data_IF_552068628086
#
_entry.id   IF_552068628086
#
_cell.length_a   1.000
_cell.length_b   1.000
_cell.length_c   1.000
_cell.angle_alpha   90.00
_cell.angle_beta   90.00
_cell.angle_gamma   90.00
#
_symmetry.space_group_name_H-M   'P 1'
#
loop_
_entity.id
_entity.type
_entity.pdbx_description
1 polymer ?
#
# COMPACT_ATOMS: atom_id res chain seq x y z
N UNK A 1 7.24 23.30 -1.18
CA UNK A 1 7.68 22.70 0.24
C UNK A 1 8.60 21.43 -0.36
N UNK A 2 8.47 20.82 -1.46
CA UNK A 2 9.16 19.66 -1.56
C UNK A 2 10.28 19.59 -2.67
N UNK A 3 10.99 21.08 -2.87
CA UNK A 3 12.13 21.51 -3.98
C UNK A 3 13.07 20.94 -2.90
N UNK A 4 13.35 21.28 -1.83
CA UNK A 4 14.51 20.86 -1.53
C UNK A 4 15.16 19.69 -1.42
N UNK A 5 14.10 18.45 -0.88
CA UNK A 5 13.76 17.07 -0.80
C UNK A 5 14.47 16.79 -2.51
N UNK A 6 13.65 17.03 -3.77
CA UNK A 6 13.95 16.69 -5.04
C UNK A 6 15.52 17.14 -5.48
N UNK A 7 16.12 17.61 -4.62
CA UNK A 7 17.28 18.74 -5.17
C UNK A 7 18.81 17.68 -4.37
N UNK A 8 18.35 17.53 -3.09
CA UNK A 8 18.96 16.35 -2.87
C UNK A 8 19.16 14.93 -2.74
N UNK A 9 18.37 14.73 -3.56
CA UNK A 9 18.09 13.29 -3.81
C UNK A 9 18.30 13.45 -5.35
N UNK A 10 18.89 14.70 -5.91
CA UNK A 10 19.22 14.27 -7.64
C UNK A 10 21.20 14.71 -7.34
N UNK A 11 21.22 15.10 -6.21
CA UNK A 11 22.77 15.56 -5.68
C UNK A 11 23.07 13.94 -5.13
N UNK A 12 22.29 13.65 -4.39
CA UNK A 12 23.00 12.03 -3.88
C UNK A 12 22.71 10.82 -4.95
N UNK A 13 22.03 11.22 -5.75
CA UNK A 13 21.59 9.89 -7.26
C UNK A 13 21.09 9.29 -6.46
N UNK A 14 19.60 9.48 -5.92
CA UNK A 14 18.56 8.83 -5.12
C UNK A 14 17.58 9.11 -6.46
N UNK A 15 17.14 8.06 -6.56
CA UNK A 15 15.76 8.01 -7.41
C UNK A 15 15.00 7.17 -6.76
N UNK A 16 13.61 8.18 -6.54
CA UNK A 16 12.47 8.03 -6.28
C UNK A 16 10.97 7.88 -6.74
N UNK A 17 10.38 6.85 -6.90
CA UNK A 17 9.25 6.71 -7.41
C UNK A 17 7.84 6.83 -6.65
N UNK A 18 6.58 7.95 -7.48
CA UNK A 18 5.71 7.05 -6.60
C UNK A 18 4.70 6.50 -7.87
N UNK A 19 4.69 5.43 -7.04
CA UNK A 19 3.21 4.76 -7.80
C UNK A 19 1.89 3.86 -7.15
N UNK A 20 1.00 3.60 -7.71
CA UNK A 20 -0.09 2.85 -6.78
C UNK A 20 0.63 1.64 -7.23
N UNK A 21 0.00 0.75 -6.53
CA UNK A 21 0.06 -1.12 -5.88
C UNK A 21 -0.06 -1.46 -7.10
N UNK A 22 -1.35 -1.27 -8.23
CA UNK A 22 -0.95 -1.81 -9.55
C UNK A 22 -0.31 -1.26 -10.56
N UNK A 23 0.08 -0.23 -10.67
CA UNK A 23 1.35 -0.29 -11.61
C UNK A 23 2.51 0.00 -11.28
N UNK A 24 3.26 -0.57 -9.73
CA UNK A 24 4.17 -0.94 -9.27
C UNK A 24 4.00 -2.44 -9.66
N UNK A 25 3.04 -3.41 -10.22
CA UNK A 25 3.27 -5.14 -10.73
C UNK A 25 4.25 -5.14 -11.76
N UNK A 26 5.49 -6.34 -11.08
CA UNK A 26 6.54 -6.52 -12.03
C UNK A 26 7.82 -5.75 -11.63
N UNK A 27 7.85 -4.72 -11.02
CA UNK A 27 9.07 -3.29 -10.99
C UNK A 27 9.63 -3.72 -9.46
N UNK A 28 10.31 -3.72 -9.63
CA UNK A 28 11.13 -4.28 -8.19
C UNK A 28 11.81 -2.66 -7.32
N UNK A 29 11.84 -2.98 -6.02
CA UNK A 29 13.32 -1.72 -5.62
C UNK A 29 13.70 -2.38 -4.19
N UNK A 30 14.97 -1.39 -4.09
CA UNK A 30 15.87 -1.94 -3.18
C UNK A 30 14.58 -1.94 -1.79
N UNK A 31 14.95 -0.55 -1.57
CA UNK A 31 13.17 0.09 -0.56
C UNK A 31 12.01 0.40 -0.88
N UNK A 32 10.65 -0.15 -0.35
CA UNK A 32 9.84 0.30 -0.47
C UNK A 32 9.12 0.74 0.74
N UNK A 33 8.34 2.21 0.20
CA UNK A 33 7.16 2.71 1.28
C UNK A 33 5.74 2.35 0.49
N UNK A 34 5.21 2.15 1.67
CA UNK A 34 3.74 1.58 1.10
C UNK A 34 2.84 2.61 2.02
N UNK A 35 2.20 3.77 2.04
CA UNK A 35 1.75 4.55 2.54
C UNK A 35 -0.03 4.57 2.01
N UNK A 36 -1.31 4.94 3.62
CA UNK A 36 -2.13 5.18 3.19
C UNK A 36 -2.74 3.87 3.34
N UNK A 37 -2.06 3.01 4.75
CA UNK A 37 -2.61 1.78 4.72
C UNK A 37 -3.71 2.05 5.98
N UNK A 38 -4.81 2.33 5.54
CA UNK A 38 -5.91 3.29 7.06
C UNK A 38 -7.07 2.42 6.54
N UNK A 39 -7.60 1.84 7.07
CA UNK A 39 -9.19 1.75 7.11
C UNK A 39 -9.95 2.54 6.73
N UNK A 40 -11.35 2.23 5.81
CA UNK A 40 -12.32 3.10 5.48
C UNK A 40 -12.07 4.06 4.15
N UNK A 41 -12.97 5.00 3.47
CA UNK A 41 -12.58 5.56 2.70
C UNK A 41 -11.79 6.06 2.28
N UNK A 42 -10.98 5.84 1.16
CA UNK A 42 -9.44 6.46 0.36
C UNK A 42 -8.76 5.51 1.59
N UNK A 43 -8.59 4.58 2.53
CA UNK A 43 -7.63 3.25 2.44
C UNK A 43 -7.51 2.53 1.92
N UNK A 44 -7.13 1.43 2.78
CA UNK A 44 -6.69 0.12 2.07
C UNK A 44 -7.02 -1.20 2.97
N UNK A 45 -7.23 -2.09 2.49
CA UNK A 45 -7.98 -2.20 1.59
C UNK A 45 -9.35 -1.03 0.78
N UNK A 46 -9.30 -1.00 -0.79
CA UNK A 46 -10.57 -0.20 -1.10
C UNK A 46 -11.59 -1.13 -2.02
N UNK A 47 -12.51 -1.86 -0.81
CA UNK A 47 -13.32 -2.67 -1.16
C UNK A 47 -14.61 -1.81 -1.53
N UNK A 48 -14.59 -0.86 -1.01
CA UNK A 48 -16.18 0.58 -1.18
C UNK A 48 -15.98 0.91 -2.23
N UNK A 49 -15.48 0.08 -3.23
CA UNK A 49 -16.20 0.41 -4.74
C UNK A 49 -17.76 0.88 -4.29
N UNK A 50 -17.87 2.18 -4.50
CA UNK A 50 -19.14 2.77 -4.49
C UNK A 50 -20.40 2.61 -5.66
N UNK A 51 -19.70 2.41 -6.72
CA UNK A 51 -20.06 1.86 -8.08
C UNK A 51 -21.53 1.12 -7.85
N UNK A 52 -22.33 1.47 -7.33
CA UNK A 52 -24.15 1.20 -8.01
C UNK A 52 -24.16 0.59 -9.10
N UNK A 53 -23.41 0.69 -9.92
CA UNK A 53 -23.53 0.75 -11.19
C UNK A 53 -23.06 -0.81 -11.65
N UNK A 54 -21.76 -1.05 -10.60
CA UNK A 54 -20.78 -2.24 -10.92
C UNK A 54 -21.54 -2.99 -10.66
N UNK A 55 -22.21 -3.14 -9.02
CA UNK A 55 -23.26 -4.33 -8.54
C UNK A 55 -24.49 -4.47 -9.51
N UNK A 56 -24.95 -3.40 -9.93
CA UNK A 56 -25.64 -4.01 -11.17
C UNK A 56 -25.62 -5.31 -12.26
N UNK A 57 -24.38 -5.00 -12.78
CA UNK A 57 -23.77 -5.40 -14.11
C UNK A 57 -22.82 -6.77 -13.48
N UNK A 58 -22.21 -6.73 -12.30
CA UNK A 58 -21.57 -8.22 -11.63
C UNK A 58 -22.29 -8.29 -9.91
N UNK A 59 -22.78 -9.46 -9.40
CA UNK A 59 -23.21 -9.44 -8.23
C UNK A 59 -21.65 -9.90 -7.57
N UNK A 60 -20.30 -9.07 -7.72
CA UNK A 60 -19.32 -9.13 -7.15
C UNK A 60 -19.48 -9.71 -5.53
N UNK A 61 -19.05 -10.52 -5.40
CA UNK A 61 -19.42 -11.09 -3.97
C UNK A 61 -18.11 -10.56 -3.05
N UNK A 62 -18.37 -9.57 -2.20
CA UNK A 62 -17.63 -9.35 -1.25
C UNK A 62 -16.11 -9.88 -0.99
N UNK A 63 -16.34 -10.92 -0.74
CA UNK A 63 -14.89 -12.10 -0.41
C UNK A 63 -14.04 -12.08 -1.82
N UNK A 64 -14.57 -12.15 -2.95
CA UNK A 64 -13.94 -11.78 -4.07
C UNK A 64 -12.72 -10.85 -4.20
N UNK A 65 -13.60 -9.33 -3.37
CA UNK A 65 -12.84 -8.16 -3.94
C UNK A 65 -11.99 -8.40 -2.57
N UNK A 66 -12.34 -8.45 -1.35
CA UNK A 66 -11.03 -8.39 -0.42
C UNK A 66 -9.98 -9.73 -1.02
N UNK A 67 -10.27 -10.86 -1.62
CA UNK A 67 -9.21 -11.64 -1.89
C UNK A 67 -8.70 -11.20 -3.04
N UNK A 68 -8.74 -10.09 -4.05
CA UNK A 68 -8.41 -9.15 -5.07
C UNK A 68 -7.64 -8.21 -4.48
N UNK A 69 -7.99 -7.31 -3.21
CA UNK A 69 -7.15 -6.43 -2.91
C UNK A 69 -6.09 -6.97 -1.63
N UNK A 70 -6.22 -8.50 -0.74
CA UNK A 70 -5.27 -9.11 -0.31
C UNK A 70 -4.14 -9.39 -1.39
N UNK A 71 -4.24 -9.99 -2.57
CA UNK A 71 -3.83 -10.67 -3.74
C UNK A 71 -2.45 -9.00 -3.77
N UNK A 72 -3.52 -7.71 -4.08
CA UNK A 72 -2.75 -6.59 -4.53
C UNK A 72 -1.65 -6.34 -3.36
N UNK A 73 -2.00 -6.44 -1.93
CA UNK A 73 -0.96 -6.14 -0.75
C UNK A 73 0.14 -7.05 -0.98
N UNK A 74 -0.10 -8.49 -1.08
CA UNK A 74 0.76 -9.62 -1.44
C UNK A 74 2.06 -8.79 -2.28
N UNK A 75 1.86 -8.45 -3.63
CA UNK A 75 2.02 -7.71 -4.50
C UNK A 75 3.08 -6.35 -4.08
N UNK A 76 2.19 -5.74 -3.38
CA UNK A 76 2.67 -4.86 -2.89
C UNK A 76 4.13 -4.91 -2.15
N UNK A 77 4.06 -5.77 -0.97
CA UNK A 77 5.05 -5.88 0.02
C UNK A 77 6.45 -6.46 -0.98
N UNK A 78 5.70 -8.05 -1.76
CA UNK A 78 6.83 -8.45 -2.50
C UNK A 78 7.88 -7.49 -3.68
N UNK A 79 7.22 -6.17 -3.47
CA UNK A 79 8.33 -5.29 -4.40
C UNK A 79 8.97 -4.90 -3.38
N UNK A 80 9.62 -5.36 -2.51
CA UNK A 80 10.58 -4.70 -1.72
C UNK A 80 12.11 -6.07 -1.78
N UNK A 81 12.98 -5.24 -1.98
CA UNK A 81 13.82 -6.76 -1.92
C UNK A 81 15.06 -6.59 -0.77
N UNK A 82 14.89 -5.41 -0.12
CA UNK A 82 15.65 -5.30 1.28
C UNK A 82 15.27 -4.68 2.51
N UNK A 83 14.66 -3.58 2.18
CA UNK A 83 13.70 -3.07 3.17
C UNK A 83 12.43 -2.55 2.63
N UNK A 84 11.11 -2.84 3.91
CA UNK A 84 9.70 -2.80 3.72
C UNK A 84 9.65 -1.90 4.71
N UNK A 85 8.90 -1.17 4.58
CA UNK A 85 8.08 0.19 5.35
C UNK A 85 6.86 0.29 4.98
N UNK A 86 5.97 0.09 5.85
CA UNK A 86 3.54 0.03 6.09
C UNK A 86 3.85 1.48 6.71
N UNK A 87 3.39 1.95 5.92
CA UNK A 87 2.94 3.00 7.38
C UNK A 87 1.77 3.59 7.14
N UNK A 88 1.08 3.95 8.24
CA UNK A 88 -0.42 3.60 8.42
C UNK A 88 -0.75 5.05 9.61
N UNK A 89 -2.04 5.27 10.24
CA UNK A 89 -2.40 6.05 11.38
C UNK A 89 -2.87 5.47 12.36
N UNK A 90 -2.14 5.34 13.54
CA UNK A 90 -2.35 5.04 14.50
C UNK A 90 -4.22 4.95 15.18
N UNK A 91 -4.65 3.88 16.01
CA UNK A 91 -5.65 3.77 16.08
C UNK A 91 -6.42 3.63 14.50
N UNK A 92 -6.16 3.48 13.24
CA UNK A 92 -7.34 3.49 11.71
C UNK A 92 -6.06 2.87 11.10
N UNK A 93 -5.28 1.85 11.62
CA UNK A 93 -4.82 0.65 10.61
C UNK A 93 -5.85 -0.36 9.89
N UNK A 94 -5.09 -0.25 8.59
CA UNK A 94 -5.65 -1.38 7.47
C UNK A 94 -5.45 -2.96 8.15
N UNK A 95 -6.64 -3.51 8.22
CA UNK A 95 -6.63 -5.04 8.76
C UNK A 95 -5.46 -5.64 8.15
N UNK A 96 -4.99 -5.69 6.87
CA UNK A 96 -4.29 -6.42 6.73
C UNK A 96 -2.61 -6.13 7.31
N UNK A 97 -2.56 -5.02 7.98
CA UNK A 97 -1.58 -5.35 9.14
C UNK A 97 -1.39 -6.24 10.16
N UNK A 98 -2.79 -6.18 10.63
CA UNK A 98 -3.06 -7.12 11.58
C UNK A 98 -2.99 -8.69 11.54
N UNK A 99 -2.66 -8.61 10.11
CA UNK A 99 -2.41 -10.37 9.70
C UNK A 99 -1.18 -10.36 9.36
N UNK A 100 -0.14 -9.46 9.60
CA UNK A 100 1.39 -9.70 9.88
C UNK A 100 2.14 -10.09 11.13
N UNK A 101 2.62 -11.66 11.58
CA UNK A 101 2.97 -12.00 12.34
C UNK A 101 3.68 -11.10 13.48
N UNK A 102 3.70 -10.68 14.56
CA UNK A 102 4.04 -9.82 14.92
C UNK A 102 5.38 -9.92 15.28
N UNK A 103 6.41 -11.23 15.05
CA UNK A 103 7.49 -11.66 15.01
C UNK A 103 8.27 -11.03 13.98
N UNK A 104 7.73 -10.63 12.86
CA UNK A 104 8.60 -10.05 11.60
C UNK A 104 7.90 -8.08 11.75
N UNK A 105 7.47 -8.13 12.44
CA UNK A 105 7.74 -6.49 12.13
C UNK A 105 7.68 -5.71 13.36
N UNK A 106 8.63 -4.33 13.13
CA UNK A 106 8.96 -3.64 14.23
C UNK A 106 8.26 -1.99 14.30
N UNK A 107 7.37 -2.30 15.33
CA UNK A 107 6.76 -1.08 15.22
C UNK A 107 7.19 0.53 15.74
N UNK A 108 7.10 1.04 15.27
CA UNK A 108 7.63 2.68 15.73
C UNK A 108 6.72 3.72 15.44
N UNK A 109 6.65 4.47 16.60
CA UNK A 109 5.47 5.54 16.57
C UNK A 109 6.26 6.63 16.31
N UNK A 110 6.27 7.81 15.27
CA UNK A 110 6.81 8.74 14.95
C UNK A 110 5.49 10.11 15.37
#
# INVERSE_FOLDING_TARGET
MFSNYLSRFKTQRVFVQAKTMHSAKGLEAKAVFIIGLTQGKGGFPDIWLEDRIFQVVKPTQHDLLMEEERRLFYVAITRAKDQLYLITEKNNESMFLEEIPDNFVVKTII
#
